data_IF_447277408630
#
_entry.id   IF_447277408630
#
_cell.length_a   1.000
_cell.length_b   1.000
_cell.length_c   1.000
_cell.angle_alpha   90.00
_cell.angle_beta   90.00
_cell.angle_gamma   90.00
#
_symmetry.space_group_name_H-M   'P 1'
#
loop_
_entity.id
_entity.type
_entity.pdbx_description
1 polymer ?
#
# COMPACT_ATOMS: atom_id res chain seq x y z
N UNK A 1 -7.41 -3.69 -6.05
CA UNK A 1 -6.21 -4.24 -5.28
C UNK A 1 -5.47 -3.17 -4.41
N UNK A 2 -5.23 -3.17 -3.13
CA UNK A 2 -4.37 -2.27 -2.58
C UNK A 2 -4.20 -0.92 -3.43
N UNK A 3 -2.89 -0.92 -3.94
CA UNK A 3 -2.31 -0.47 -5.03
C UNK A 3 -3.62 1.09 -5.64
N UNK A 4 -4.83 0.42 -6.01
CA UNK A 4 -6.05 0.78 -6.88
C UNK A 4 -6.42 1.90 -5.45
N UNK A 5 -6.70 1.24 -4.65
CA UNK A 5 -7.34 1.63 -3.25
C UNK A 5 -6.44 3.21 -2.78
N UNK A 6 -5.33 2.70 -2.63
CA UNK A 6 -4.70 3.87 -2.31
C UNK A 6 -4.35 5.19 -3.22
N UNK A 7 -4.26 4.86 -4.59
CA UNK A 7 -4.31 5.67 -5.54
C UNK A 7 -5.74 6.41 -5.64
N UNK A 8 -6.99 5.94 -5.69
CA UNK A 8 -8.39 6.34 -6.16
C UNK A 8 -8.73 6.94 -4.41
N UNK A 9 -8.67 6.23 -3.35
CA UNK A 9 -9.25 6.62 -2.14
C UNK A 9 -8.04 7.89 -1.33
N UNK A 10 -7.14 7.47 -1.45
CA UNK A 10 -6.24 8.36 -0.47
C UNK A 10 -5.54 9.54 -1.01
N UNK A 11 -5.19 9.20 -2.55
CA UNK A 11 -4.36 10.04 -3.82
C UNK A 11 -2.48 9.41 -3.44
N UNK A 12 -2.58 8.31 -2.72
CA UNK A 12 -1.37 7.91 -2.98
C UNK A 12 -1.29 6.64 -3.88
N UNK A 13 0.13 7.52 -4.79
CA UNK A 13 0.54 6.22 -6.12
C UNK A 13 1.79 5.71 -6.07
N UNK A 14 1.64 4.49 -5.88
CA UNK A 14 2.71 3.10 -5.44
C UNK A 14 2.19 2.40 -6.76
N UNK A 15 3.30 1.70 -7.04
CA UNK A 15 3.43 0.81 -8.42
C UNK A 15 3.38 -0.47 -7.65
N UNK A 16 2.19 -1.35 -7.78
CA UNK A 16 2.53 -3.13 -7.30
C UNK A 16 3.29 -3.84 -8.20
N UNK A 17 4.16 -4.16 -7.27
CA UNK A 17 5.52 -5.45 -7.79
C UNK A 17 4.89 -6.85 -8.14
N UNK A 18 4.13 -7.33 -9.08
CA UNK A 18 4.12 -8.94 -9.37
C UNK A 18 4.97 -9.58 -9.72
N UNK A 19 4.38 -10.71 -10.17
CA UNK A 19 5.29 -11.35 -11.48
C UNK A 19 5.39 -11.17 -12.63
N UNK A 20 6.07 -10.93 -13.58
CA UNK A 20 7.34 -11.75 -13.37
C UNK A 20 8.46 -10.89 -12.86
N UNK A 21 8.46 -9.73 -12.28
CA UNK A 21 9.13 -9.27 -11.63
C UNK A 21 9.61 -9.70 -9.84
N UNK A 22 8.81 -10.24 -9.18
CA UNK A 22 9.05 -10.74 -8.20
C UNK A 22 8.59 -12.11 -8.53
N UNK A 23 8.71 -13.71 -7.59
CA UNK A 23 8.36 -14.84 -7.60
C UNK A 23 6.49 -14.61 -7.01
N UNK A 24 5.93 -15.55 -7.53
CA UNK A 24 4.86 -15.29 -7.46
C UNK A 24 4.59 -15.99 -5.37
N UNK A 25 3.20 -15.42 -5.17
CA UNK A 25 3.65 -15.18 -3.27
C UNK A 25 4.50 -14.51 -2.63
N UNK A 26 5.27 -13.97 -3.22
CA UNK A 26 6.11 -12.08 -2.61
C UNK A 26 5.86 -11.35 -3.46
N UNK A 27 4.55 -11.10 -3.69
CA UNK A 27 3.88 -9.58 -4.44
C UNK A 27 4.02 -8.74 -3.53
N UNK A 28 4.66 -7.18 -3.44
CA UNK A 28 4.79 -6.39 -2.45
C UNK A 28 4.36 -5.01 -3.26
N UNK A 29 4.10 -4.17 -2.49
CA UNK A 29 4.07 -2.81 -2.45
C UNK A 29 5.65 -2.11 -1.98
N UNK A 30 6.25 -1.57 -3.23
CA UNK A 30 7.94 -1.09 -2.67
C UNK A 30 7.59 0.70 -2.66
N UNK A 31 7.38 1.30 -1.32
CA UNK A 31 8.35 3.00 -1.28
C UNK A 31 9.52 2.42 -1.34
N UNK A 32 9.37 4.28 -1.59
CA UNK A 32 11.02 5.08 -1.71
C UNK A 32 10.77 6.06 -1.38
N UNK A 33 10.54 6.76 -0.20
CA UNK A 33 10.57 8.09 0.18
C UNK A 33 12.06 8.89 -0.18
N UNK A 34 11.71 10.03 -0.70
CA UNK A 34 12.80 10.86 -0.93
C UNK A 34 12.77 12.37 -0.13
N UNK A 35 13.86 12.80 -0.07
CA UNK A 35 14.20 13.79 0.43
C UNK A 35 12.83 15.02 0.30
N UNK A 36 12.16 14.84 -0.37
CA UNK A 36 10.93 15.93 -0.93
C UNK A 36 9.72 15.89 -0.24
N UNK A 37 9.67 14.22 0.44
CA UNK A 37 8.45 13.95 1.15
C UNK A 37 8.86 14.57 2.76
N UNK A 38 7.66 15.29 3.04
CA UNK A 38 7.91 15.68 4.39
C UNK A 38 6.69 14.64 5.58
N UNK A 39 7.71 14.61 7.10
CA UNK A 39 6.88 13.73 7.66
C UNK A 39 5.11 13.62 7.51
N UNK A 40 4.34 14.93 7.25
CA UNK A 40 3.32 14.77 7.00
C UNK A 40 2.76 13.71 5.80
N UNK A 41 3.06 13.83 5.07
CA UNK A 41 3.04 12.77 3.78
C UNK A 41 3.72 11.62 3.94
N UNK A 42 4.21 11.35 5.38
CA UNK A 42 4.54 10.08 5.86
C UNK A 42 3.86 9.20 6.32
N UNK A 43 3.14 10.46 7.27
CA UNK A 43 1.85 10.04 8.22
C UNK A 43 0.97 9.60 7.43
N UNK A 44 0.23 10.59 6.53
CA UNK A 44 -0.18 10.46 5.45
C UNK A 44 -0.73 9.10 4.41
N UNK A 45 0.47 8.65 4.68
CA UNK A 45 0.74 7.13 4.05
C UNK A 45 0.45 5.64 5.01
N UNK A 46 1.27 6.43 6.63
CA UNK A 46 0.83 5.66 7.48
C UNK A 46 -0.08 5.24 7.98
N UNK A 47 -1.28 6.12 7.56
CA UNK A 47 -2.65 6.52 7.81
C UNK A 47 -3.24 5.20 7.63
N UNK A 48 -3.34 5.90 5.93
CA UNK A 48 -4.48 4.80 4.96
C UNK A 48 -3.69 3.47 4.39
N UNK A 49 -2.08 2.90 5.11
CA UNK A 49 -1.78 1.55 4.76
C UNK A 49 -2.42 1.12 6.56
N UNK A 50 -2.42 1.35 7.41
CA UNK A 50 -3.14 0.76 8.90
C UNK A 50 -4.74 0.34 8.55
N UNK A 51 -5.51 1.85 8.19
CA UNK A 51 -7.04 1.45 7.93
C UNK A 51 -7.03 0.15 6.87
N UNK A 52 -6.35 0.55 5.47
CA UNK A 52 -6.79 -0.83 4.69
C UNK A 52 -5.78 -2.08 5.51
N UNK A 53 -5.24 -2.33 6.20
CA UNK A 53 -4.74 -3.09 6.81
C UNK A 53 -5.71 -4.17 7.67
N UNK A 54 -6.58 -2.88 8.66
CA UNK A 54 -7.50 -3.29 9.38
C UNK A 54 -8.49 -4.07 8.38
N UNK A 55 -8.76 -3.66 7.37
CA UNK A 55 -10.16 -4.02 6.70
C UNK A 55 -9.51 -5.57 6.12
N UNK A 56 -8.32 -5.72 5.30
CA UNK A 56 -7.91 -6.50 4.86
C UNK A 56 -7.93 -7.92 5.64
N UNK A 57 -7.53 -7.83 7.33
CA UNK A 57 -7.65 -8.27 8.28
C UNK A 57 -8.87 -9.38 8.72
N UNK A 58 -10.26 -8.49 8.27
CA UNK A 58 -11.50 -8.74 8.88
C UNK A 58 -11.74 -9.25 7.51
N UNK A 59 -11.31 -9.31 5.99
CA UNK A 59 -11.39 -10.00 5.35
C UNK A 59 -10.83 -11.43 5.11
N UNK A 60 -9.79 -11.70 5.97
CA UNK A 60 -8.82 -12.78 6.36
C UNK A 60 -9.30 -13.99 7.49
N UNK A 61 -10.35 -12.73 8.25
CA UNK A 61 -11.09 -13.57 9.42
C UNK A 61 -12.24 -14.23 9.33
N UNK A 62 -12.91 -14.04 8.04
CA UNK A 62 -14.27 -14.35 7.39
C UNK A 62 -14.09 -15.09 6.05
N UNK A 63 -13.26 -15.32 5.50
CA UNK A 63 -12.86 -16.77 4.66
C UNK A 63 -11.97 -18.05 5.47
#
# INVERSE_FOLDING_TARGET
>A
MLADILMRDWGIYVQPINYPTVPKGTERLRFTPGPLHSDADIDHLVEALTVLWKQCAIAHAVA
#
